data_IF_293427257702
#
_entry.id   IF_293427257702
#
_cell.length_a   1.000
_cell.length_b   1.000
_cell.length_c   1.000
_cell.angle_alpha   90.00
_cell.angle_beta   90.00
_cell.angle_gamma   90.00
#
_symmetry.space_group_name_H-M   'P 1'
#
loop_
_entity.id
_entity.type
_entity.pdbx_description
1 polymer ?
#
# COMPACT_ATOMS: atom_id res chain seq x y z
N UNK A 1 -3.42 -10.59 0.12
CA UNK A 1 -2.95 -9.45 -1.14
C UNK A 1 -4.40 -8.99 -1.60
N UNK A 2 -4.17 -7.56 -2.16
CA UNK A 2 -4.98 -6.71 -2.35
C UNK A 2 -5.12 -6.69 -4.02
N UNK A 3 -6.09 -6.94 -5.01
CA UNK A 3 -5.99 -6.68 -6.11
C UNK A 3 -5.91 -6.01 -6.61
N UNK A 4 -5.35 -5.87 -8.05
CA UNK A 4 -4.67 -4.72 -8.84
C UNK A 4 -6.27 -3.27 -9.15
N UNK A 5 -7.00 -3.84 -8.98
CA UNK A 5 -8.49 -3.40 -9.77
C UNK A 5 -8.96 -2.90 -8.36
N UNK A 6 -8.84 -3.37 -7.42
CA UNK A 6 -8.45 -2.30 -6.01
C UNK A 6 -8.30 -0.97 -6.08
N UNK A 7 -6.80 -1.24 -6.02
CA UNK A 7 -6.27 -0.03 -6.17
C UNK A 7 -6.46 1.32 -7.49
N UNK A 8 -6.62 0.95 -8.40
CA UNK A 8 -7.26 1.84 -9.49
C UNK A 8 -8.41 2.88 -9.23
N UNK A 9 -8.97 2.04 -8.08
CA UNK A 9 -10.25 2.99 -8.05
C UNK A 9 -9.82 4.33 -7.10
N UNK A 10 -9.00 4.21 -5.98
CA UNK A 10 -8.51 5.12 -5.00
C UNK A 10 -7.42 6.23 -6.37
N UNK A 11 -6.95 5.83 -7.18
CA UNK A 11 -6.39 7.07 -8.50
C UNK A 11 -6.94 7.60 -9.26
N UNK A 12 -8.17 6.72 -9.42
CA UNK A 12 -9.59 7.45 -10.27
C UNK A 12 -10.18 8.62 -9.30
N UNK A 13 -9.97 8.33 -8.18
CA UNK A 13 -10.68 8.92 -7.02
C UNK A 13 -9.66 10.70 -7.08
N UNK A 14 -8.23 10.30 -6.80
CA UNK A 14 -7.67 11.34 -6.65
C UNK A 14 -7.35 12.21 -7.75
N UNK A 15 -7.80 11.34 -9.30
CA UNK A 15 -7.64 12.56 -10.53
C UNK A 15 -8.84 13.45 -10.54
N UNK A 16 -10.18 12.64 -9.68
CA UNK A 16 -11.13 13.04 -9.65
C UNK A 16 -11.87 14.67 -8.69
N UNK A 17 -10.16 14.17 -7.61
CA UNK A 17 -10.58 15.56 -6.54
C UNK A 17 -9.40 16.60 -7.26
N UNK A 18 -9.07 16.72 -8.10
CA UNK A 18 -8.18 17.57 -8.77
C UNK A 18 -6.59 17.60 -8.37
N UNK A 19 -6.36 16.27 -8.36
CA UNK A 19 -5.34 15.61 -7.83
C UNK A 19 -4.38 16.45 -6.20
N UNK A 20 -3.74 15.78 -5.95
CA UNK A 20 -2.62 16.34 -4.89
C UNK A 20 -1.08 15.88 -5.34
N UNK A 21 -0.50 16.81 -5.77
CA UNK A 21 1.28 16.95 -6.22
C UNK A 21 1.88 16.13 -5.10
N UNK A 22 1.12 16.56 -3.79
CA UNK A 22 2.18 15.87 -2.52
C UNK A 22 1.56 14.13 -2.29
N UNK A 23 0.60 13.73 -2.83
CA UNK A 23 0.20 12.66 -2.43
C UNK A 23 0.65 11.45 -3.92
N UNK A 24 0.75 10.35 -3.58
CA UNK A 24 1.22 9.12 -4.64
C UNK A 24 0.60 7.91 -3.82
N UNK A 25 0.00 7.18 -4.97
CA UNK A 25 -0.60 5.77 -4.51
C UNK A 25 0.66 4.91 -4.95
N UNK A 26 0.83 3.85 -4.14
CA UNK A 26 1.76 2.69 -4.51
C UNK A 26 1.38 1.23 -4.23
N UNK A 27 0.83 0.38 -5.08
CA UNK A 27 1.04 -0.83 -4.82
C UNK A 27 2.11 -1.59 -4.65
N UNK A 28 2.06 -2.69 -3.49
CA UNK A 28 2.95 -3.38 -3.20
C UNK A 28 2.68 -5.27 -3.48
N UNK A 29 2.67 -5.67 -5.18
CA UNK A 29 2.20 -7.17 -5.38
C UNK A 29 2.85 -8.49 -4.58
N UNK A 30 1.94 -8.97 -4.20
CA UNK A 30 2.73 -10.39 -3.12
C UNK A 30 1.84 -9.45 -1.54
N UNK A 31 2.16 -8.51 -1.28
CA UNK A 31 1.21 -7.83 0.23
C UNK A 31 -0.16 -8.00 0.58
N UNK A 32 -0.06 -8.86 1.58
CA UNK A 32 -1.43 -7.88 2.03
C UNK A 32 -1.92 -6.68 3.00
N UNK A 33 -3.13 -6.91 3.17
CA UNK A 33 -3.05 -5.41 3.72
C UNK A 33 -2.97 -4.92 5.03
N UNK A 34 -1.95 -5.86 5.84
CA UNK A 34 -1.20 -5.01 6.84
C UNK A 34 0.10 -5.22 6.12
N UNK A 35 0.46 -5.23 5.07
CA UNK A 35 1.86 -5.21 4.60
C UNK A 35 3.01 -6.23 4.84
N UNK A 36 2.34 -7.26 5.30
CA UNK A 36 3.50 -8.92 5.25
C UNK A 36 2.79 -9.73 3.94
N UNK A 37 3.73 -10.43 3.68
CA UNK A 37 3.56 -11.34 2.38
C UNK A 37 2.70 -12.25 2.49
N UNK A 38 1.41 -12.08 1.93
CA UNK A 38 0.40 -13.04 1.48
C UNK A 38 0.24 -13.47 0.04
N UNK A 39 -0.51 -14.83 0.64
CA UNK A 39 -0.99 -15.41 -0.77
C UNK A 39 -2.48 -16.22 -0.29
N UNK A 40 -3.42 -16.12 -1.17
CA UNK A 40 -4.25 -17.07 -1.47
C UNK A 40 -5.96 -15.96 -0.55
N UNK A 41 -6.91 -15.90 -0.02
CA UNK A 41 -7.90 -15.28 -0.03
C UNK A 41 -8.02 -14.30 1.28
N UNK A 42 -7.08 -13.31 0.89
CA UNK A 42 -7.59 -12.51 2.24
C UNK A 42 -8.67 -12.65 3.92
N UNK A 43 -7.59 -12.43 5.08
CA UNK A 43 -8.52 -13.51 5.64
C UNK A 43 -7.90 -12.70 7.28
N UNK A 44 -8.74 -12.07 8.21
CA UNK A 44 -8.53 -11.82 9.30
C UNK A 44 -7.47 -12.89 10.04
N UNK A 45 -7.78 -14.14 9.63
CA UNK A 45 -6.46 -15.29 10.61
C UNK A 45 -4.70 -14.38 10.48
N UNK A 46 -4.64 -13.90 9.36
CA UNK A 46 -3.90 -13.09 8.79
C UNK A 46 -2.99 -12.27 9.90
N UNK A 47 -3.96 -11.59 10.99
CA UNK A 47 -3.55 -10.67 11.84
C UNK A 47 -2.73 -11.57 13.09
N UNK A 48 -2.99 -12.44 13.12
CA UNK A 48 -2.59 -13.34 13.94
C UNK A 48 -0.97 -14.07 13.80
N UNK A 49 -0.76 -13.51 12.64
CA UNK A 49 0.60 -14.31 11.90
C UNK A 49 1.56 -13.15 12.15
N UNK A 50 2.67 -13.33 13.08
CA UNK A 50 3.80 -11.97 13.04
C UNK A 50 4.48 -12.71 11.65
N UNK A 51 4.94 -10.95 11.12
CA UNK A 51 5.39 -10.59 10.18
C UNK A 51 5.84 -9.76 10.18
N UNK A 52 6.94 -9.32 9.10
CA UNK A 52 8.12 -8.00 8.97
C UNK A 52 7.35 -7.54 7.45
N UNK A 53 7.13 -6.01 7.92
CA UNK A 53 6.74 -5.49 6.74
C UNK A 53 8.57 -5.42 5.75
N UNK A 54 8.10 -5.39 4.53
CA UNK A 54 9.20 -5.76 3.79
C UNK A 54 9.46 -3.78 3.42
N UNK A 55 11.30 -3.88 3.44
CA UNK A 55 12.09 -2.91 3.65
C UNK A 55 11.71 -1.52 2.16
N UNK A 56 11.06 -1.90 1.34
CA UNK A 56 10.91 -1.17 0.24
C UNK A 56 10.08 -0.24 0.85
N UNK A 57 8.77 -0.81 1.73
CA UNK A 57 7.50 -0.36 2.10
C UNK A 57 8.15 1.00 3.40
N UNK A 58 8.90 0.18 3.84
CA UNK A 58 9.67 1.74 5.10
C UNK A 58 10.44 2.47 4.20
N UNK A 59 11.00 2.39 3.17
CA UNK A 59 12.29 3.17 2.30
C UNK A 59 11.08 4.03 1.75
N UNK A 60 10.05 3.85 0.99
CA UNK A 60 9.38 4.61 0.55
C UNK A 60 8.36 5.48 1.50
N UNK A 61 7.97 4.86 2.55
CA UNK A 61 7.36 6.01 3.63
C UNK A 61 8.87 7.01 4.04
N UNK A 62 9.50 6.32 4.51
CA UNK A 62 10.85 7.05 4.89
C UNK A 62 11.23 8.18 3.83
N UNK A 63 10.76 8.25 2.51
CA UNK A 63 11.21 9.10 1.53
C UNK A 63 9.94 10.13 1.04
N UNK A 64 9.01 9.48 1.47
CA UNK A 64 7.72 10.82 1.63
C UNK A 64 8.08 11.77 2.30
N UNK A 65 8.15 11.39 3.92
CA UNK A 65 8.81 12.09 5.19
C UNK A 65 9.63 12.99 4.97
N UNK A 66 10.65 13.15 4.12
CA UNK A 66 11.68 13.95 3.54
C UNK A 66 11.79 14.45 2.46
N UNK A 67 10.61 14.51 1.41
CA UNK A 67 10.08 15.42 1.01
C UNK A 67 9.26 16.76 1.57
N UNK A 68 9.38 16.89 2.84
CA UNK A 68 8.95 17.72 4.05
C UNK A 68 9.76 18.24 4.54
N UNK A 69 11.22 18.13 4.59
CA UNK A 69 12.16 18.48 5.07
C UNK A 69 13.12 19.09 5.11
#
# INVERSE_FOLDING_TARGET
>A
QVPAEEIRIWEAWADEAGGNADARFISYPGLNHIFHKGEGEPSPAEYAVQGKIPGEVLDDIAGFLKIRL
#
